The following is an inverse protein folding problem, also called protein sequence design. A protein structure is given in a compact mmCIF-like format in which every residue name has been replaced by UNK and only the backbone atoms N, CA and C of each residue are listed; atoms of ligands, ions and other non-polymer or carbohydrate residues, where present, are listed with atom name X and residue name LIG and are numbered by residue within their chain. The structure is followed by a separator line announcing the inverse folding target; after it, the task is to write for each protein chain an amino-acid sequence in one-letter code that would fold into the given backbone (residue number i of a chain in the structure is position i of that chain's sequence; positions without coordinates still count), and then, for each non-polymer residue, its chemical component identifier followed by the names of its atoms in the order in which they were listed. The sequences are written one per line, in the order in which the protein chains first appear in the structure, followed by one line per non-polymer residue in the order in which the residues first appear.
data_IF_550393498705
#
_entry.id   IF_550393498705
#
_cell.length_a   1.000
_cell.length_b   1.000
_cell.length_c   1.000
_cell.angle_alpha   90.00
_cell.angle_beta   90.00
_cell.angle_gamma   90.00
#
_symmetry.space_group_name_H-M   'P 1'
#
loop_
_entity.id
_entity.type
_entity.pdbx_description
1 polymer ?
#
# COMPACT_ATOMS: atom_id res chain seq x y z
N UNK A 1 -5.90 -15.09 -5.37
CA UNK A 1 -5.19 -16.00 -6.82
C UNK A 1 -3.88 -16.18 -6.91
N UNK A 2 -3.22 -16.63 -7.52
CA UNK A 2 -2.19 -17.00 -7.78
C UNK A 2 -0.89 -15.74 -7.65
N UNK A 3 -1.24 -14.63 -8.55
CA UNK A 3 -1.22 -13.31 -8.78
C UNK A 3 -0.89 -12.51 -7.64
N UNK A 4 -2.07 -13.05 -7.02
CA UNK A 4 -2.48 -12.15 -5.83
C UNK A 4 -1.34 -12.73 -4.81
N UNK A 5 -0.89 -13.50 -4.46
CA UNK A 5 0.27 -14.21 -3.59
C UNK A 5 1.25 -13.38 -3.97
N UNK A 6 1.95 -13.61 -4.78
CA UNK A 6 3.18 -13.23 -5.59
C UNK A 6 3.18 -10.83 -5.27
N UNK A 7 2.00 -10.84 -5.73
CA UNK A 7 1.97 -9.18 -5.25
C UNK A 7 2.05 -9.05 -3.91
N UNK A 8 1.29 -9.86 -3.21
CA UNK A 8 1.29 -9.55 -1.43
C UNK A 8 2.70 -10.07 -1.08
N UNK A 9 3.73 -10.95 -1.78
CA UNK A 9 4.62 -10.83 -0.94
C UNK A 9 5.07 -9.76 -1.48
N UNK A 10 5.28 -9.44 -2.51
CA UNK A 10 6.17 -7.89 -3.04
C UNK A 10 6.06 -6.64 -2.21
N UNK A 11 4.65 -6.67 -1.99
CA UNK A 11 3.88 -5.63 -1.07
C UNK A 11 4.88 -5.56 0.44
N UNK A 12 4.21 -6.92 1.29
CA UNK A 12 4.70 -7.13 2.61
C UNK A 12 5.89 -7.06 2.73
N UNK A 13 7.06 -7.45 1.63
CA UNK A 13 8.22 -7.80 1.58
C UNK A 13 9.22 -5.84 1.82
N UNK A 14 8.77 -5.65 0.50
CA UNK A 14 8.67 -4.02 0.47
C UNK A 14 8.23 -3.11 1.89
N UNK A 15 6.97 -3.34 2.26
CA UNK A 15 6.80 -2.73 3.70
C UNK A 15 7.86 -3.06 4.69
N UNK A 16 8.10 -3.98 5.20
CA UNK A 16 8.65 -4.74 6.10
C UNK A 16 10.58 -3.94 6.41
N UNK A 17 10.69 -3.19 5.05
CA UNK A 17 12.06 -2.67 5.29
C UNK A 17 12.20 -0.91 5.61
N UNK A 18 10.63 -0.76 6.22
CA UNK A 18 10.56 0.60 6.80
C UNK A 18 10.39 0.43 8.24
N UNK A 19 11.29 1.24 9.07
CA UNK A 19 10.75 1.24 10.51
C UNK A 19 9.61 2.39 11.04
N UNK A 20 9.22 3.46 10.01
CA UNK A 20 7.78 4.14 10.12
C UNK A 20 7.09 3.71 9.37
N UNK A 21 5.64 4.10 9.71
CA UNK A 21 4.66 3.85 9.20
C UNK A 21 4.67 4.07 7.52
N UNK A 22 4.15 2.89 6.43
CA UNK A 22 4.26 2.83 5.60
C UNK A 22 3.22 2.65 5.21
N UNK A 23 2.66 2.65 3.96
CA UNK A 23 2.16 2.35 2.67
C UNK A 23 2.40 1.93 1.37
N UNK A 24 2.59 0.54 0.78
CA UNK A 24 3.17 0.30 -0.28
C UNK A 24 2.14 -0.52 -1.09
N UNK A 25 1.87 0.02 -2.55
CA UNK A 25 0.88 -0.57 -3.29
C UNK A 25 1.74 -0.97 -4.98
N UNK A 26 1.33 -2.23 -4.80
CA UNK A 26 1.86 -3.50 -6.01
C UNK A 26 0.95 -3.58 -6.72
N UNK A 27 1.43 -3.88 -8.00
CA UNK A 27 0.40 -4.32 -9.32
C UNK A 27 1.62 -4.78 -10.30
N UNK A 28 1.04 -5.67 -10.08
CA UNK A 28 2.05 -7.30 -11.16
C UNK A 28 3.79 -6.95 -10.92
N UNK A 29 3.84 -7.18 -9.38
CA UNK A 29 4.74 -7.37 -8.79
C UNK A 29 5.71 -6.34 -9.17
N UNK A 30 5.33 -4.91 -9.51
CA UNK A 30 5.85 -3.74 -9.85
C UNK A 30 5.23 -2.56 -8.79
N UNK A 31 6.05 -2.26 -7.73
CA UNK A 31 5.43 -1.13 -6.77
C UNK A 31 5.11 0.40 -7.42
N UNK A 32 4.11 0.42 -7.57
CA UNK A 32 3.77 2.07 -8.05
C UNK A 32 2.97 3.14 -7.06
N UNK A 33 2.98 2.75 -5.84
CA UNK A 33 2.73 3.71 -5.36
C UNK A 33 3.33 3.11 -3.50
N UNK A 34 4.51 4.23 -2.48
CA UNK A 34 4.80 3.68 -1.64
C UNK A 34 5.09 5.39 -1.16
N UNK A 35 4.98 5.30 0.36
CA UNK A 35 4.87 6.49 1.22
C UNK A 35 5.43 6.14 2.64
N UNK A 36 5.68 6.73 3.16
CA UNK A 36 5.95 7.48 4.73
C UNK A 36 5.19 7.94 5.58
N UNK A 37 4.19 7.56 6.16
CA UNK A 37 3.63 9.32 6.70
C UNK A 37 3.40 8.89 8.39
N UNK A 38 3.12 10.07 9.10
CA UNK A 38 2.77 9.89 10.67
C UNK A 38 1.60 8.75 10.96
N UNK A 39 0.56 8.69 10.08
CA UNK A 39 -0.53 8.16 9.83
C UNK A 39 -0.65 6.85 9.05
N UNK A 40 -1.50 5.59 8.81
CA UNK A 40 -1.09 4.49 8.18
C UNK A 40 -2.47 5.58 6.68
N UNK A 41 -3.35 6.36 7.02
CA UNK A 41 -4.56 6.82 6.00
C UNK A 41 -3.74 8.30 5.02
N UNK A 42 -2.68 8.70 5.82
CA UNK A 42 -2.09 10.12 5.19
C UNK A 42 -0.87 8.80 4.05
N UNK A 43 -0.29 7.69 4.67
CA UNK A 43 0.79 7.09 4.04
C UNK A 43 -0.25 6.15 2.80
N UNK A 44 -1.49 5.72 3.18
CA UNK A 44 -1.94 5.23 1.78
C UNK A 44 -2.24 6.42 0.76
N UNK A 45 -2.76 7.48 1.44
CA UNK A 45 -3.19 8.76 0.28
C UNK A 45 -2.21 9.01 -0.26
N UNK A 46 -0.62 9.40 -0.12
CA UNK A 46 0.12 9.46 -0.67
C UNK A 46 0.96 8.66 -1.71
N UNK A 47 0.48 7.41 -1.31
CA UNK A 47 0.93 5.99 -1.47
C UNK A 47 -0.02 6.07 -3.27
N UNK A 48 -0.95 6.33 -3.14
CA UNK A 48 -2.07 6.60 -4.20
C UNK A 48 -1.80 7.62 -5.19
N UNK A 49 -1.30 8.48 -4.64
CA UNK A 49 -0.92 9.90 -5.31
C UNK A 49 0.59 9.37 -6.48
N UNK A 50 1.35 8.39 -6.10
CA UNK A 50 1.92 8.03 -6.83
C UNK A 50 1.66 7.90 -8.18
N UNK A 51 1.02 6.64 -8.51
CA UNK A 51 0.42 6.38 -9.67
C UNK A 51 -1.51 5.83 -9.72
N UNK A 52 -2.07 6.58 -9.67
CA UNK A 52 -3.17 6.18 -9.58
C UNK A 52 -3.80 5.34 -10.49
N UNK A 53 -3.64 5.79 -11.64
CA UNK A 53 -4.13 4.93 -12.66
C UNK A 53 -3.57 3.50 -12.13
N UNK A 54 -2.22 3.66 -12.13
CA UNK A 54 -1.85 2.01 -11.65
C UNK A 54 -2.30 1.03 -10.52
N UNK A 55 -2.36 2.08 -9.89
CA UNK A 55 -3.02 1.51 -8.52
C UNK A 55 -4.33 0.88 -8.44
N UNK A 56 -4.76 1.03 -9.72
CA UNK A 56 -6.23 0.39 -9.46
C UNK A 56 -6.50 -1.06 -9.46
N UNK A 57 -6.85 -1.63 -9.00
CA UNK A 57 -7.33 -3.18 -8.74
C UNK A 57 -5.50 -3.86 -8.27
N UNK A 58 -4.58 -3.14 -7.51
CA UNK A 58 -3.43 -3.77 -7.00
C UNK A 58 -3.68 -3.75 -5.84
N UNK A 59 -2.70 -4.62 -4.99
CA UNK A 59 -2.39 -4.88 -3.61
C UNK A 59 -1.49 -4.06 -2.49
N UNK A 60 -3.09 -3.36 -1.85
CA UNK A 60 -2.10 -2.99 -0.42
C UNK A 60 -0.92 -3.67 0.55
N UNK A 61 0.01 -2.90 1.15
CA UNK A 61 0.53 -3.53 2.23
C UNK A 61 1.11 -2.47 3.43
N UNK A 62 0.42 -2.55 4.46
CA UNK A 62 1.24 -1.44 5.20
C UNK A 62 2.15 -2.80 6.32
N UNK A 63 3.00 -1.87 7.04
CA UNK A 63 4.25 -2.19 8.51
C UNK A 63 3.58 -2.19 9.38
N UNK A 64 2.01 -1.71 9.68
CA UNK A 64 1.86 -1.71 11.09
C UNK A 64 0.33 -2.06 10.66
N UNK A 65 -0.40 -2.50 12.04
CA UNK A 65 -2.24 -2.90 11.90
C UNK A 65 -2.98 -1.77 11.73
N UNK A 66 -3.66 -1.85 10.76
CA UNK A 66 -4.62 -1.37 9.55
C UNK A 66 -5.81 -0.48 10.86
N UNK A 67 -5.96 0.81 11.05
CA UNK A 67 -6.66 0.94 11.79
C UNK A 67 -8.05 1.76 10.63
N UNK A 68 -9.60 1.88 11.62
CA UNK A 68 -10.60 2.77 10.90
C UNK A 68 -10.17 3.52 9.51
N UNK A 69 -9.50 4.70 10.24
CA UNK A 69 -9.33 5.93 9.52
C UNK A 69 -7.81 5.02 7.58
N UNK A 70 -7.27 4.57 8.04
CA UNK A 70 -6.82 3.43 6.54
C UNK A 70 -7.72 2.73 5.93
N UNK A 71 -8.57 2.06 6.78
CA UNK A 71 -9.46 1.42 6.36
C UNK A 71 -10.58 2.06 5.14
N UNK A 72 -11.34 3.62 5.79
CA UNK A 72 -11.91 4.53 5.26
C UNK A 72 -11.36 4.75 3.99
N UNK A 73 -9.68 5.31 4.10
CA UNK A 73 -9.27 5.96 3.37
C UNK A 73 -9.22 5.08 2.20
N UNK A 74 -9.02 3.59 2.20
CA UNK A 74 -8.83 2.66 0.77
C UNK A 74 -10.45 2.63 0.13
N UNK A 75 -11.72 2.36 0.89
CA UNK A 75 -12.79 2.43 0.30
C UNK A 75 -13.92 3.27 -0.21
N UNK A 76 -12.77 4.36 0.30
CA UNK A 76 -13.54 5.90 -0.65
C UNK A 76 -12.25 6.02 -2.44
N UNK A 77 -11.87 5.45 -2.21
CA UNK A 77 -10.86 5.74 -3.82
C UNK A 77 -11.67 4.56 -4.98
#
# INVERSE_FOLDING_TARGET
SFNNWLDAEAAQGLAALFDEPVCVIVKHHNPCGVAQAATLADAYGRALAGDDVSAFGGIVAFNREVDEAAAKAMAGA
#
